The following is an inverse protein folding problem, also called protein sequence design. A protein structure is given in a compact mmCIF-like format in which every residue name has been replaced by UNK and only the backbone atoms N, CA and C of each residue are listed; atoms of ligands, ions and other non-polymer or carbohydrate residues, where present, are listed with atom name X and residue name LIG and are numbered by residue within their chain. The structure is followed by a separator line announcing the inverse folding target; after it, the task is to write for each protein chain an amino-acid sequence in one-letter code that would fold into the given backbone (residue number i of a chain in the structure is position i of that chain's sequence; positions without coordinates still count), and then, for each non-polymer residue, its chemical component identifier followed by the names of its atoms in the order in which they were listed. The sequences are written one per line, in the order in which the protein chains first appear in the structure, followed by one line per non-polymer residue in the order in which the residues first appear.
data_IF_436801943589
#
_entry.id   IF_436801943589
#
_cell.length_a   1.000
_cell.length_b   1.000
_cell.length_c   1.000
_cell.angle_alpha   90.00
_cell.angle_beta   90.00
_cell.angle_gamma   90.00
#
_symmetry.space_group_name_H-M   'P 1'
#
loop_
_entity.id
_entity.type
_entity.pdbx_description
1 polymer ?
#
# COMPACT_ATOMS: atom_id res chain seq x y z
N UNK A 1 -27.50 -10.65 5.90
CA UNK A 1 -27.01 -9.45 6.59
C UNK A 1 -25.95 -9.95 8.12
N UNK A 2 -25.38 -9.11 8.25
CA UNK A 2 -24.26 -9.28 9.69
C UNK A 2 -24.97 -9.15 10.43
N UNK A 3 -25.49 -9.48 11.50
CA UNK A 3 -26.38 -9.30 12.91
C UNK A 3 -24.93 -8.72 13.53
N UNK A 4 -23.70 -8.71 13.69
CA UNK A 4 -22.85 -8.22 14.69
C UNK A 4 -22.10 -6.92 13.91
N UNK A 5 -22.19 -5.93 15.12
CA UNK A 5 -21.35 -4.64 14.51
C UNK A 5 -20.09 -5.05 14.24
N UNK A 6 -19.12 -4.71 13.41
CA UNK A 6 -17.90 -4.66 12.87
C UNK A 6 -16.95 -4.21 13.86
N UNK A 7 -15.79 -4.73 14.45
CA UNK A 7 -14.78 -4.50 14.71
C UNK A 7 -14.23 -3.08 14.32
N UNK A 8 -13.34 -2.06 14.92
CA UNK A 8 -12.75 -1.06 14.26
C UNK A 8 -11.45 -1.81 13.27
N UNK A 9 -10.83 -3.07 13.59
CA UNK A 9 -9.94 -3.94 12.95
C UNK A 9 -11.18 -4.30 11.22
N UNK A 10 -12.04 -4.96 11.50
CA UNK A 10 -13.07 -5.12 10.25
C UNK A 10 -13.67 -3.90 9.52
N UNK A 11 -13.76 -2.51 10.06
CA UNK A 11 -13.77 -1.39 9.56
C UNK A 11 -12.43 -0.84 8.62
N UNK A 12 -11.53 -1.31 8.85
CA UNK A 12 -10.02 -0.34 8.62
C UNK A 12 -9.94 -1.76 7.67
N UNK A 13 -9.93 -2.57 7.62
CA UNK A 13 -9.81 -3.50 6.33
C UNK A 13 -10.69 -3.50 5.39
N UNK A 14 -11.93 -3.48 5.68
CA UNK A 14 -12.73 -2.93 4.22
C UNK A 14 -12.23 -1.17 3.94
N UNK A 15 -12.23 -0.37 4.43
CA UNK A 15 -11.34 0.68 3.89
C UNK A 15 -9.93 0.19 2.91
N UNK A 16 -8.77 -0.63 3.77
CA UNK A 16 -7.84 -0.92 2.62
C UNK A 16 -8.23 -1.77 1.47
N UNK A 17 -9.23 -2.57 1.49
CA UNK A 17 -9.97 -3.09 0.44
C UNK A 17 -10.09 -2.05 -0.55
N UNK A 18 -10.79 -1.38 -0.61
CA UNK A 18 -10.97 0.20 -1.06
C UNK A 18 -9.70 0.77 -2.10
N UNK A 19 -8.76 0.89 -1.04
CA UNK A 19 -7.52 1.28 -1.15
C UNK A 19 -6.48 0.64 -2.28
N UNK A 20 -6.32 -0.72 -1.95
CA UNK A 20 -5.64 -1.66 -2.71
C UNK A 20 -6.30 -2.01 -4.39
N UNK A 21 -7.73 -1.97 -4.12
CA UNK A 21 -8.72 -2.58 -5.57
C UNK A 21 -9.26 -1.48 -6.58
N UNK A 22 -8.83 0.01 -6.04
CA UNK A 22 -9.81 1.12 -5.92
C UNK A 22 -8.55 2.33 -6.68
N UNK A 23 -8.13 3.14 -5.42
CA UNK A 23 -7.01 4.19 -5.49
C UNK A 23 -5.81 3.72 -5.55
N UNK A 24 -5.28 2.71 -5.55
CA UNK A 24 -3.90 1.88 -6.02
C UNK A 24 -4.25 2.04 -7.33
N UNK A 25 -4.51 1.86 -8.22
CA UNK A 25 -4.75 2.15 -9.48
C UNK A 25 -5.02 3.50 -10.17
N UNK A 26 -6.61 4.29 -9.74
CA UNK A 26 -6.32 5.39 -10.00
C UNK A 26 -5.26 6.36 -9.67
N UNK A 27 -4.60 6.40 -8.33
CA UNK A 27 -3.34 7.12 -8.18
C UNK A 27 -2.30 6.74 -9.59
N UNK A 28 -1.92 5.96 -9.42
CA UNK A 28 -0.85 5.80 -10.68
C UNK A 28 -1.35 6.56 -12.08
N UNK A 29 -2.55 6.60 -12.71
CA UNK A 29 -3.24 7.03 -13.61
C UNK A 29 -3.15 8.30 -13.67
N UNK A 30 -3.38 8.56 -12.63
CA UNK A 30 -4.01 10.46 -12.20
C UNK A 30 -2.46 10.81 -12.32
N UNK A 31 -1.10 10.09 -11.61
CA UNK A 31 0.00 10.81 -11.82
C UNK A 31 0.40 10.66 -13.66
N UNK A 32 0.40 8.85 -13.60
CA UNK A 32 0.51 9.73 -15.09
C UNK A 32 -0.05 10.68 -16.27
N UNK A 33 -1.52 11.09 -16.07
CA UNK A 33 -2.03 11.96 -16.70
C UNK A 33 -1.88 13.12 -16.34
N UNK A 34 -1.23 13.44 -15.35
CA UNK A 34 -0.36 15.07 -14.73
C UNK A 34 0.58 15.08 -15.32
N UNK A 35 1.61 13.76 -15.15
CA UNK A 35 2.61 13.87 -15.94
C UNK A 35 3.16 14.40 -17.64
N UNK A 36 2.06 13.74 -17.93
CA UNK A 36 1.78 13.86 -19.86
C UNK A 36 1.31 15.17 -19.78
N UNK A 37 0.26 16.12 -19.29
CA UNK A 37 -0.30 16.91 -19.22
C UNK A 37 0.25 18.34 -18.94
N UNK A 38 0.94 18.03 -17.99
CA UNK A 38 2.29 19.21 -17.36
C UNK A 38 3.49 19.53 -18.59
N UNK A 39 3.83 19.14 -20.11
CA UNK A 39 3.96 19.21 -20.98
C UNK A 39 6.09 19.21 -20.91
N UNK A 40 6.51 18.66 -19.38
CA UNK A 40 7.99 19.09 -19.01
C UNK A 40 8.18 18.19 -18.88
N UNK A 41 9.08 17.37 -19.49
CA UNK A 41 9.72 15.69 -19.52
C UNK A 41 10.37 15.41 -18.24
N UNK A 42 11.01 16.73 -17.11
CA UNK A 42 11.59 16.56 -16.14
C UNK A 42 11.03 16.66 -14.62
N UNK A 43 9.50 16.87 -15.13
CA UNK A 43 8.25 16.84 -14.27
C UNK A 43 8.42 15.52 -13.36
N UNK A 44 8.81 15.24 -12.33
CA UNK A 44 8.82 14.44 -11.07
C UNK A 44 8.54 14.76 -9.69
N UNK A 45 7.31 15.36 -9.68
CA UNK A 45 6.74 15.30 -8.33
C UNK A 45 6.12 14.37 -7.82
N UNK A 46 7.05 13.18 -6.48
CA UNK A 46 6.15 12.27 -6.23
C UNK A 46 5.19 12.65 -4.75
N UNK A 47 5.74 13.61 -4.51
CA UNK A 47 4.69 14.45 -3.15
C UNK A 47 2.95 15.21 -3.72
N UNK A 48 2.41 14.73 -4.65
CA UNK A 48 1.39 15.46 -5.46
C UNK A 48 0.49 14.86 -4.83
N UNK A 49 0.36 13.74 -4.20
CA UNK A 49 -0.87 13.10 -3.24
C UNK A 49 -0.11 12.32 -2.27
N UNK A 50 -0.60 12.83 -0.94
CA UNK A 50 -0.45 11.84 0.07
C UNK A 50 -2.06 11.49 0.70
N UNK A 51 -2.26 10.33 1.34
CA UNK A 51 -3.05 10.02 1.79
C UNK A 51 -3.34 9.56 3.10
N UNK A 52 -3.90 10.39 4.18
CA UNK A 52 -4.20 9.95 5.46
C UNK A 52 -5.50 8.52 5.74
N UNK A 53 -4.72 8.37 6.76
CA UNK A 53 -5.74 6.85 7.47
C UNK A 53 -5.74 6.98 8.48
N UNK A 54 -7.35 7.22 8.87
CA UNK A 54 -7.81 7.52 10.63
C UNK A 54 -8.12 5.83 10.84
N UNK A 55 -8.78 5.20 10.04
CA UNK A 55 -9.20 3.62 10.67
C UNK A 55 -8.29 3.30 11.56
N UNK A 56 -8.69 2.37 12.82
CA UNK A 56 -7.67 2.00 13.63
C UNK A 56 -6.58 2.97 14.21
N UNK A 57 -6.50 4.54 14.03
CA UNK A 57 -5.68 5.19 14.22
C UNK A 57 -6.61 6.34 15.52
N UNK A 58 -7.81 6.26 15.01
CA UNK A 58 -8.62 7.75 16.28
C UNK A 58 -9.54 6.89 17.09
N UNK A 59 -9.04 7.51 18.13
CA UNK A 59 -9.59 6.70 19.52
C UNK A 59 -10.58 7.76 20.31
N UNK A 60 -10.85 8.76 19.81
CA UNK A 60 -11.34 10.31 20.24
C UNK A 60 -13.31 9.86 20.24
N UNK A 61 -13.26 9.37 21.65
CA UNK A 61 -14.36 8.95 22.15
C UNK A 61 -14.88 6.96 21.84
N UNK A 62 -13.81 6.63 21.18
CA UNK A 62 -14.11 5.35 20.69
C UNK A 62 -13.00 4.06 21.68
N UNK A 63 -13.38 3.34 22.41
CA UNK A 63 -12.22 2.69 23.93
C UNK A 63 -11.56 1.53 23.33
N UNK A 64 -12.56 0.71 21.96
CA UNK A 64 -12.46 -0.20 20.95
C UNK A 64 -11.20 -0.01 20.38
N UNK A 65 -10.88 1.11 19.93
CA UNK A 65 -9.43 1.54 19.16
C UNK A 65 -8.07 1.02 20.10
N UNK A 66 -7.58 -0.23 20.50
CA UNK A 66 -6.58 0.05 21.52
C UNK A 66 -5.32 0.06 20.29
N UNK A 67 -3.87 -0.07 21.35
CA UNK A 67 -3.22 0.07 20.82
C UNK A 67 -2.56 -1.53 20.18
N UNK A 68 -3.06 -1.95 20.42
CA UNK A 68 -3.07 -3.85 19.53
C UNK A 68 -3.81 -3.43 18.51
N UNK A 69 -4.85 -2.80 17.97
CA UNK A 69 -5.59 -2.45 17.05
C UNK A 69 -5.24 -2.02 16.41
N UNK A 70 -4.27 -0.57 16.91
CA UNK A 70 -3.59 0.23 15.72
C UNK A 70 -2.61 -0.49 15.32
N UNK A 71 -1.95 -1.71 16.29
CA UNK A 71 -0.47 -2.16 15.33
C UNK A 71 -1.10 -3.00 14.36
N UNK A 72 -2.45 -3.67 14.77
CA UNK A 72 -3.00 -5.02 13.53
C UNK A 72 -2.89 -3.94 12.43
N UNK A 73 -3.84 -3.14 12.25
CA UNK A 73 -4.45 -2.36 11.16
C UNK A 73 -2.76 -1.87 10.35
N UNK A 74 -1.91 -0.85 10.97
CA UNK A 74 -0.56 -0.77 10.70
C UNK A 74 0.19 -1.74 9.82
N UNK A 75 -0.15 -3.18 10.33
CA UNK A 75 0.31 -4.07 10.14
C UNK A 75 -0.67 -4.58 8.24
N UNK A 76 -1.49 -4.70 8.37
CA UNK A 76 -2.45 -4.88 6.90
C UNK A 76 -2.24 -3.63 6.23
N UNK A 77 -2.02 -2.70 6.58
CA UNK A 77 -1.76 -1.60 5.63
C UNK A 77 -0.29 -1.84 4.58
N UNK A 78 0.33 -1.73 5.64
CA UNK A 78 2.25 -2.85 5.52
C UNK A 78 1.98 -4.11 3.93
N UNK A 79 1.08 -4.91 4.36
CA UNK A 79 1.12 -6.38 3.81
C UNK A 79 0.39 -6.18 2.84
N UNK A 80 -0.59 -5.18 2.51
CA UNK A 80 -1.42 -5.25 1.73
C UNK A 80 -0.59 -4.40 0.70
N UNK A 81 0.02 -3.17 0.89
CA UNK A 81 1.26 -1.99 -0.09
C UNK A 81 1.95 -3.40 -0.56
N UNK A 82 2.51 -4.43 0.12
CA UNK A 82 3.65 -5.18 -0.26
C UNK A 82 3.27 -5.73 -1.16
N UNK A 83 2.03 -6.13 -1.48
CA UNK A 83 1.15 -7.18 -2.28
C UNK A 83 1.20 -6.78 -3.48
N UNK A 84 0.52 -5.28 -3.53
CA UNK A 84 0.66 -4.36 -4.74
C UNK A 84 1.75 -4.19 -5.57
N UNK A 85 2.72 -3.85 -4.91
CA UNK A 85 4.62 -4.01 -5.41
C UNK A 85 4.98 -5.28 -5.88
N UNK A 86 4.74 -6.65 -5.18
CA UNK A 86 4.93 -7.72 -5.83
C UNK A 86 4.74 -8.03 -7.00
N UNK A 87 2.52 -7.70 -6.65
CA UNK A 87 2.43 -8.28 -7.98
C UNK A 87 2.80 -7.02 -9.34
N UNK A 88 3.07 -6.07 -9.37
CA UNK A 88 3.36 -4.77 -10.13
C UNK A 88 4.96 -5.35 -10.62
N UNK A 89 5.76 -5.83 -9.86
CA UNK A 89 6.88 -6.45 -10.34
C UNK A 89 6.97 -7.51 -10.96
N UNK A 90 5.70 -8.97 -10.77
CA UNK A 90 5.15 -9.92 -11.57
C UNK A 90 5.12 -9.54 -12.62
N UNK A 91 3.72 -8.51 -12.89
CA UNK A 91 3.85 -8.21 -14.12
C UNK A 91 4.79 -7.53 -14.75
N UNK A 92 5.42 -6.70 -14.64
CA UNK A 92 6.98 -5.90 -15.01
C UNK A 92 8.15 -6.92 -15.50
N UNK A 93 7.94 -8.40 -14.91
CA UNK A 93 9.08 -9.45 -15.22
C UNK A 93 8.63 -10.03 -15.93
N UNK A 94 7.15 -9.96 -16.21
CA UNK A 94 6.65 -10.72 -17.71
C UNK A 94 6.66 -9.86 -19.04
N UNK A 95 6.68 -8.53 -18.76
CA UNK A 95 6.93 -8.03 -19.85
C UNK A 95 8.33 -7.56 -20.09
N UNK A 96 9.10 -7.65 -19.60
CA UNK A 96 10.83 -7.73 -19.81
C UNK A 96 11.20 -9.08 -19.51
N UNK A 97 11.81 -9.32 -20.51
CA UNK A 97 12.07 -10.85 -20.75
C UNK A 97 13.41 -10.73 -21.29
N UNK A 98 14.20 -9.97 -21.12
CA UNK A 98 15.57 -9.56 -21.50
C UNK A 98 16.58 -10.09 -20.62
N UNK A 99 17.80 -10.98 -20.86
CA UNK A 99 18.30 -12.01 -20.30
C UNK A 99 19.00 -10.59 -19.04
N UNK A 100 19.85 -9.54 -19.02
CA UNK A 100 20.60 -8.86 -18.39
C UNK A 100 19.40 -8.35 -17.39
N UNK A 101 17.79 -7.81 -17.77
CA UNK A 101 17.14 -7.43 -17.04
C UNK A 101 16.74 -8.45 -15.38
N UNK A 102 16.73 -10.12 -16.58
CA UNK A 102 16.21 -10.49 -15.05
C UNK A 102 16.60 -10.91 -13.96
N UNK A 103 18.53 -10.70 -13.68
CA UNK A 103 18.48 -10.51 -12.73
C UNK A 103 18.43 -9.25 -11.53
N UNK A 104 18.26 -8.34 -12.31
CA UNK A 104 18.08 -7.15 -11.24
C UNK A 104 16.36 -7.40 -10.44
N UNK A 105 15.85 -8.10 -11.77
CA UNK A 105 14.40 -7.57 -11.32
C UNK A 105 13.78 -8.72 -10.28
N UNK A 106 14.93 -10.11 -10.71
CA UNK A 106 14.53 -11.26 -9.37
C UNK A 106 15.15 -11.08 -7.98
N UNK A 107 16.48 -9.72 -7.96
CA UNK A 107 16.76 -9.75 -6.51
C UNK A 107 15.89 -8.54 -6.26
N UNK A 108 15.43 -7.73 -6.72
CA UNK A 108 14.48 -6.84 -6.02
C UNK A 108 13.14 -7.56 -6.07
N UNK A 109 12.27 -8.38 -6.63
CA UNK A 109 11.69 -9.28 -6.08
C UNK A 109 11.71 -10.33 -4.41
N UNK A 110 12.82 -10.98 -4.63
CA UNK A 110 13.33 -11.48 -3.21
C UNK A 110 12.96 -10.41 -2.32
N UNK A 111 13.75 -9.53 -2.29
CA UNK A 111 14.05 -7.78 -1.56
C UNK A 111 12.55 -7.71 -0.90
N UNK A 112 11.70 -7.88 -1.86
CA UNK A 112 10.18 -7.53 -1.49
C UNK A 112 9.30 -8.76 -0.69
N UNK A 113 9.67 -9.54 -0.98
CA UNK A 113 9.16 -10.74 -0.51
C UNK A 113 9.60 -11.16 0.45
N UNK A 114 10.60 -10.62 1.30
CA UNK A 114 11.31 -11.12 2.66
C UNK A 114 10.56 -10.54 3.67
N UNK A 115 10.28 -9.08 3.61
CA UNK A 115 9.61 -8.19 4.92
C UNK A 115 7.80 -8.85 4.29
N UNK A 116 7.76 -9.42 3.82
CA UNK A 116 6.08 -9.70 3.19
C UNK A 116 6.14 -10.82 4.33
N UNK A 117 6.90 -11.65 4.38
CA UNK A 117 6.70 -12.56 5.06
C UNK A 117 7.40 -12.94 7.03
N UNK A 118 8.53 -12.05 6.95
CA UNK A 118 9.28 -11.66 8.40
C UNK A 118 8.08 -10.41 9.59
N UNK A 119 8.41 -10.92 10.60
CA UNK A 119 7.37 -10.07 11.52
C UNK A 119 7.48 -8.90 11.69
N UNK A 120 6.17 -7.92 12.21
CA UNK A 120 5.92 -6.85 12.08
C UNK A 120 7.02 -5.86 12.46
N UNK A 121 8.08 -5.05 11.52
CA UNK A 121 8.79 -3.91 11.45
C UNK A 121 8.32 -2.66 12.10
N UNK A 122 8.50 -2.75 13.26
CA UNK A 122 7.87 -1.95 14.39
C UNK A 122 8.38 -0.58 14.14
N UNK A 123 8.89 -0.09 12.75
CA UNK A 123 9.66 1.28 12.50
C UNK A 123 9.63 1.35 10.98
N UNK A 124 9.05 2.17 10.76
CA UNK A 124 8.75 2.62 8.82
C UNK A 124 7.42 2.45 8.46
N UNK A 125 6.12 3.10 9.15
CA UNK A 125 5.36 3.18 8.62
C UNK A 125 4.77 4.82 9.04
N UNK A 126 5.70 6.31 8.50
CA UNK A 126 5.15 7.75 8.83
C UNK A 126 3.98 7.34 8.10
N UNK A 127 2.65 7.12 9.02
CA UNK A 127 1.46 7.30 8.32
C UNK A 127 1.26 8.83 9.26
N UNK A 128 1.51 10.16 8.37
CA UNK A 128 1.45 11.31 8.57
C UNK A 128 2.24 11.65 10.05
#
# INVERSE_FOLDING_TARGET
MNSKKPTPLDEAKNIIHTLRHVYYDAIGEMYTHIKSSVGNAQFDNHDIVKLGFWPGGDRDGNPFVTASITKEVMNELRVTLMKCYYNELKELQRKLSFKEILEPITNLRNTLYEPCLMQPCMWLIKIL
#
